data_IF_077082122621
#
_entry.id   IF_077082122621
#
_cell.length_a   1.000
_cell.length_b   1.000
_cell.length_c   1.000
_cell.angle_alpha   90.00
_cell.angle_beta   90.00
_cell.angle_gamma   90.00
#
_symmetry.space_group_name_H-M   'P 1'
#
loop_
_entity.id
_entity.type
_entity.pdbx_description
1 polymer ?
#
# COMPACT_ATOMS: atom_id res chain seq x y z
N UNK A 1 1.55 18.93 -11.95
CA UNK A 1 0.93 20.03 -11.83
C UNK A 1 -0.28 19.72 -12.56
N UNK A 2 -1.45 20.27 -11.93
CA UNK A 2 -3.03 20.13 -12.72
C UNK A 2 -3.14 21.06 -13.30
N UNK A 3 -3.44 20.67 -14.85
CA UNK A 3 -3.80 22.04 -15.27
C UNK A 3 -5.34 22.13 -16.34
N UNK A 4 -6.41 22.93 -15.72
CA UNK A 4 -7.51 22.70 -16.27
C UNK A 4 -7.90 23.92 -17.47
N UNK A 5 -8.44 23.82 -18.81
CA UNK A 5 -9.32 24.75 -18.91
C UNK A 5 -10.56 24.88 -18.89
N UNK A 6 -10.87 25.74 -18.17
CA UNK A 6 -11.81 26.48 -17.85
C UNK A 6 -12.68 27.06 -19.35
N UNK A 7 -13.48 26.89 -19.53
CA UNK A 7 -14.38 27.15 -21.04
C UNK A 7 -15.19 28.05 -19.88
N UNK A 8 -16.25 28.96 -20.53
CA UNK A 8 -16.80 29.83 -20.59
C UNK A 8 -18.35 29.56 -19.79
N UNK A 9 -18.58 28.28 -21.23
CA UNK A 9 -19.94 27.47 -21.05
C UNK A 9 -19.97 26.66 -19.73
N UNK A 10 -18.64 26.17 -19.55
CA UNK A 10 -18.36 24.82 -18.20
C UNK A 10 -18.72 25.63 -16.95
N UNK A 11 -18.35 27.04 -16.45
CA UNK A 11 -18.98 27.91 -15.48
C UNK A 11 -20.45 27.96 -15.52
N UNK A 12 -21.02 27.96 -16.43
CA UNK A 12 -23.06 27.74 -16.43
C UNK A 12 -23.35 26.42 -16.46
N UNK A 13 -22.75 25.59 -16.76
CA UNK A 13 -23.21 24.17 -16.59
C UNK A 13 -23.93 23.61 -15.34
N UNK A 14 -24.30 23.67 -14.23
CA UNK A 14 -24.44 22.94 -13.88
C UNK A 14 -25.12 21.48 -13.79
N UNK A 15 -24.84 20.90 -13.68
CA UNK A 15 -24.54 19.99 -12.16
C UNK A 15 -22.89 19.44 -11.93
N UNK A 16 -22.10 19.73 -12.61
CA UNK A 16 -20.59 19.14 -12.59
C UNK A 16 -19.78 20.52 -12.46
N UNK A 17 -18.98 20.57 -11.34
CA UNK A 17 -17.82 21.51 -11.17
C UNK A 17 -16.58 20.82 -11.60
N UNK A 18 -16.13 20.98 -13.05
CA UNK A 18 -15.47 20.28 -13.79
C UNK A 18 -13.75 20.62 -12.67
N UNK A 19 -13.44 21.73 -12.20
CA UNK A 19 -12.35 22.04 -11.18
C UNK A 19 -12.28 20.72 -10.26
N UNK A 20 -13.27 20.63 -9.48
CA UNK A 20 -13.34 20.11 -8.21
C UNK A 20 -13.36 18.24 -8.64
N UNK A 21 -14.10 17.81 -9.87
CA UNK A 21 -13.69 16.24 -10.33
C UNK A 21 -12.44 16.65 -10.77
N UNK A 22 -11.85 17.19 -11.81
CA UNK A 22 -10.15 17.12 -12.02
C UNK A 22 -9.00 16.64 -10.60
N UNK A 23 -9.82 17.49 -9.78
CA UNK A 23 -8.76 17.60 -8.72
C UNK A 23 -8.80 16.51 -7.49
N UNK A 24 -10.18 16.04 -7.89
CA UNK A 24 -10.53 14.56 -7.29
C UNK A 24 -9.66 13.53 -8.00
N UNK A 25 -9.89 13.23 -9.13
CA UNK A 25 -9.09 12.36 -10.03
C UNK A 25 -7.58 12.33 -9.97
N UNK A 26 -6.63 13.50 -9.80
CA UNK A 26 -5.64 13.98 -9.77
C UNK A 26 -4.88 13.56 -8.04
N UNK A 27 -5.71 14.27 -7.05
CA UNK A 27 -5.67 13.28 -5.73
C UNK A 27 -5.61 12.25 -5.74
N UNK A 28 -6.62 11.48 -6.28
CA UNK A 28 -6.61 9.78 -6.38
C UNK A 28 -5.19 9.05 -6.61
N UNK A 29 -5.18 9.87 -7.96
CA UNK A 29 -3.46 9.34 -8.76
C UNK A 29 -2.57 9.50 -8.04
N UNK A 30 -2.18 10.64 -7.13
CA UNK A 30 -1.36 10.85 -6.17
C UNK A 30 -1.56 9.89 -4.93
N UNK A 31 -2.72 9.32 -4.24
CA UNK A 31 -2.58 8.52 -3.09
C UNK A 31 -2.35 7.06 -4.30
N UNK A 32 -2.38 6.64 -5.14
CA UNK A 32 -2.16 5.49 -5.68
C UNK A 32 -0.77 5.37 -6.00
N UNK A 33 0.12 6.68 -6.54
CA UNK A 33 1.53 6.96 -6.19
C UNK A 33 2.17 6.71 -5.06
N UNK A 34 1.31 7.19 -3.99
CA UNK A 34 1.73 7.28 -2.35
C UNK A 34 2.12 5.79 -2.04
N UNK A 35 1.32 5.53 -2.19
CA UNK A 35 0.82 3.90 -2.05
C UNK A 35 1.80 2.93 -2.35
N UNK A 36 1.83 3.21 -3.72
CA UNK A 36 3.33 2.19 -4.70
C UNK A 36 4.66 2.51 -4.02
N UNK A 37 5.09 3.75 -3.90
CA UNK A 37 6.12 4.49 -3.17
C UNK A 37 6.49 4.02 -1.79
N UNK A 38 5.12 3.73 -1.10
CA UNK A 38 5.48 3.42 0.38
C UNK A 38 6.20 1.82 0.49
N UNK A 39 5.54 1.16 -0.76
CA UNK A 39 5.88 -0.17 -0.60
C UNK A 39 7.29 -0.23 -1.42
N UNK A 40 7.56 0.26 -2.51
CA UNK A 40 7.98 -0.06 -3.35
C UNK A 40 9.35 1.06 -3.68
N UNK A 41 8.94 2.15 -3.18
CA UNK A 41 10.66 3.30 -3.01
C UNK A 41 12.05 2.56 -2.51
N UNK A 42 13.10 2.74 -3.15
CA UNK A 42 14.50 2.14 -2.64
C UNK A 42 15.21 2.54 -1.45
N UNK A 43 14.32 3.74 -1.27
CA UNK A 43 15.07 4.57 0.04
C UNK A 43 14.37 4.78 1.31
N UNK A 44 12.93 4.42 1.29
CA UNK A 44 12.02 4.55 2.62
C UNK A 44 10.94 3.58 1.86
N UNK A 45 10.89 2.58 1.36
CA UNK A 45 9.32 1.51 0.80
C UNK A 45 9.86 0.53 1.75
N UNK A 46 8.61 -0.19 2.30
CA UNK A 46 9.19 -1.30 3.16
C UNK A 46 9.51 -2.54 2.52
N UNK A 47 9.39 -2.98 1.24
CA UNK A 47 10.01 -4.05 0.43
C UNK A 47 11.65 -3.96 0.98
N UNK A 48 12.17 -2.78 0.79
CA UNK A 48 13.50 -2.46 0.58
C UNK A 48 13.86 -2.31 2.12
N UNK A 49 13.19 -1.81 2.81
CA UNK A 49 13.80 -1.33 4.21
C UNK A 49 13.49 -2.41 5.56
N UNK A 50 13.27 -3.46 4.81
CA UNK A 50 13.30 -4.98 5.81
C UNK A 50 14.21 -5.64 6.00
N UNK A 51 14.71 -5.75 7.72
CA UNK A 51 16.32 -6.13 7.88
C UNK A 51 15.86 -7.61 7.43
N UNK A 52 17.55 -7.94 6.82
CA UNK A 52 17.96 -9.22 6.28
C UNK A 52 17.60 -10.59 6.86
N UNK A 53 17.51 -9.61 8.23
CA UNK A 53 16.96 -11.02 9.18
C UNK A 53 15.95 -11.59 9.26
N UNK A 54 15.10 -10.84 8.68
CA UNK A 54 14.01 -11.02 8.99
C UNK A 54 13.14 -11.07 7.09
N UNK A 55 14.07 -11.49 6.51
CA UNK A 55 13.81 -12.07 5.47
C UNK A 55 13.22 -13.32 5.25
N UNK A 56 12.18 -14.36 4.71
CA UNK A 56 12.35 -15.65 4.66
C UNK A 56 12.03 -16.12 3.35
N UNK A 57 12.67 -17.05 2.63
CA UNK A 57 12.15 -17.11 1.12
C UNK A 57 11.31 -18.70 1.27
N UNK A 58 9.94 -18.97 0.58
CA UNK A 58 9.22 -19.68 0.60
C UNK A 58 10.16 -20.91 0.02
N UNK A 59 9.48 -22.07 0.89
CA UNK A 59 10.26 -23.40 0.96
C UNK A 59 10.18 -24.13 -0.10
N UNK A 60 8.88 -24.16 -0.96
CA UNK A 60 8.29 -25.19 -2.15
C UNK A 60 7.92 -23.75 -3.25
N UNK A 61 8.12 -22.63 -3.24
CA UNK A 61 7.87 -21.45 -3.97
C UNK A 61 6.39 -20.96 -4.30
N UNK A 62 5.16 -21.54 -3.64
CA UNK A 62 4.01 -21.45 -3.63
C UNK A 62 4.02 -20.95 -1.94
N UNK A 63 3.63 -20.15 -1.23
CA UNK A 63 3.37 -19.69 -0.35
C UNK A 63 2.45 -20.54 0.85
N UNK A 64 3.56 -21.39 1.70
CA UNK A 64 2.78 -22.36 2.44
C UNK A 64 2.15 -22.40 3.64
N UNK A 65 1.22 -22.66 3.96
CA UNK A 65 1.05 -22.49 5.90
C UNK A 65 2.26 -22.63 6.65
N UNK A 66 2.90 -23.28 7.02
CA UNK A 66 4.53 -23.78 7.23
C UNK A 66 5.65 -22.02 7.12
N UNK A 67 5.36 -21.61 5.52
CA UNK A 67 6.11 -20.20 5.18
C UNK A 67 5.69 -18.91 6.77
N UNK A 68 4.02 -18.83 6.71
CA UNK A 68 3.68 -17.93 7.06
C UNK A 68 3.42 -18.23 8.75
N UNK A 69 3.46 -19.42 9.06
CA UNK A 69 4.06 -20.09 10.39
C UNK A 69 5.33 -19.41 11.18
N UNK A 70 6.27 -19.57 10.48
CA UNK A 70 7.60 -19.19 10.36
C UNK A 70 8.19 -17.60 10.34
N UNK A 71 7.65 -17.21 9.42
CA UNK A 71 7.21 -15.57 9.44
C UNK A 71 6.82 -15.13 10.55
N UNK A 72 5.69 -15.40 11.32
CA UNK A 72 4.69 -15.68 12.26
C UNK A 72 5.91 -15.47 13.68
N UNK A 73 6.18 -16.60 13.45
CA UNK A 73 7.20 -17.38 15.09
C UNK A 73 8.30 -15.95 15.28
N UNK A 74 8.79 -15.86 14.31
CA UNK A 74 9.99 -14.58 14.39
C UNK A 74 9.80 -13.30 14.70
N UNK A 75 8.54 -12.73 15.01
CA UNK A 75 8.10 -11.61 15.34
C UNK A 75 6.92 -11.66 16.16
N UNK A 76 7.26 -10.36 16.94
CA UNK A 76 6.05 -10.22 18.12
C UNK A 76 5.14 -9.14 17.36
N UNK A 77 3.94 -9.35 18.10
CA UNK A 77 2.64 -8.86 17.87
C UNK A 77 2.46 -8.44 16.44
N UNK A 78 2.68 -9.72 15.68
CA UNK A 78 1.98 -8.91 14.14
C UNK A 78 0.62 -8.92 14.04
N UNK A 79 0.22 -7.51 13.23
CA UNK A 79 -0.83 -7.28 13.06
C UNK A 79 -1.84 -7.31 11.69
N UNK A 80 -0.71 -7.57 10.80
CA UNK A 80 -1.72 -8.05 9.83
C UNK A 80 -0.48 -8.80 8.70
N UNK A 81 -0.78 -9.46 7.70
CA UNK A 81 0.11 -9.62 6.30
C UNK A 81 -0.24 -8.77 5.19
N UNK A 82 0.29 -8.14 4.34
CA UNK A 82 -0.01 -7.31 3.13
C UNK A 82 0.65 -8.51 2.14
N UNK A 83 -0.70 -9.07 1.30
CA UNK A 83 -0.51 -9.60 0.34
C UNK A 83 -0.74 -9.83 -1.29
N UNK A 84 0.09 -9.25 -2.31
CA UNK A 84 -0.69 -9.09 -3.66
C UNK A 84 -1.38 -10.54 -3.87
N UNK A 85 -2.68 -9.64 -4.17
CA UNK A 85 -4.37 -10.21 -4.26
C UNK A 85 -3.91 -12.02 -5.31
N UNK A 86 -3.12 -12.06 -5.81
CA UNK A 86 -2.84 -13.20 -6.30
C UNK A 86 -1.97 -14.43 -5.57
N UNK A 87 -1.06 -13.52 -4.82
CA UNK A 87 -0.68 -14.67 -3.52
C UNK A 87 -1.84 -15.17 -2.49
N UNK A 88 -2.37 -14.36 -2.05
CA UNK A 88 -3.29 -14.55 -1.18
C UNK A 88 -4.92 -15.73 -1.66
N UNK A 89 -4.65 -15.73 -3.49
CA UNK A 89 -5.25 -17.37 -4.25
C UNK A 89 -4.23 -18.17 -3.99
N UNK A 90 -2.76 -18.31 -4.53
CA UNK A 90 -2.16 -19.18 -3.83
C UNK A 90 -1.91 -19.73 -2.97
N UNK A 91 -1.93 -18.75 -1.33
CA UNK A 91 -1.98 -19.13 -0.22
C UNK A 91 -2.71 -20.37 0.04
N UNK A 92 -4.20 -19.86 -0.46
CA UNK A 92 -5.87 -20.69 -0.24
C UNK A 92 -5.38 -21.87 -0.76
N UNK A 93 -4.63 -22.16 -2.73
CA UNK A 93 -4.36 -23.45 -3.03
C UNK A 93 -3.62 -24.17 -1.96
N UNK A 94 -2.54 -23.70 -1.56
CA UNK A 94 -2.10 -24.70 -0.64
C UNK A 94 -2.41 -24.69 0.63
N UNK A 95 -2.92 -23.72 1.42
CA UNK A 95 -3.85 -24.54 2.17
C UNK A 95 -4.96 -25.80 2.15
N UNK A 96 -5.45 -25.65 0.92
CA UNK A 96 -6.62 -26.51 0.28
C UNK A 96 -6.20 -28.17 0.19
N UNK A 97 -4.84 -27.95 -0.06
CA UNK A 97 -3.56 -28.91 -0.33
C UNK A 97 -3.45 -29.78 1.12
N UNK A 98 -2.96 -29.26 1.46
CA UNK A 98 -2.91 -29.36 3.27
C UNK A 98 -3.77 -29.70 3.84
N UNK A 99 -4.80 -29.16 3.80
CA UNK A 99 -6.52 -30.20 4.15
C UNK A 99 -6.53 -28.92 5.40
N UNK A 100 -6.06 -27.67 5.60
CA UNK A 100 -5.85 -26.70 6.37
C UNK A 100 -6.83 -25.49 5.70
N UNK A 101 -7.53 -25.21 6.65
CA UNK A 101 -8.33 -24.19 6.23
C UNK A 101 -8.37 -22.86 6.83
N UNK A 102 -7.58 -21.73 6.58
CA UNK A 102 -7.59 -20.55 6.98
C UNK A 102 -9.24 -19.63 7.86
N UNK A 103 -8.86 -19.07 8.76
CA UNK A 103 -9.62 -18.27 8.97
C UNK A 103 -10.08 -17.12 8.42
N UNK A 104 -11.40 -16.32 8.81
CA UNK A 104 -11.62 -14.83 8.37
C UNK A 104 -11.74 -14.32 9.75
N UNK A 105 -11.45 -12.98 9.77
CA UNK A 105 -11.81 -11.73 10.42
C UNK A 105 -12.21 -10.44 9.68
N UNK A 106 -12.95 -10.16 10.17
CA UNK A 106 -13.48 -8.69 9.77
C UNK A 106 -12.19 -7.41 10.10
N UNK A 107 -11.96 -6.87 8.76
CA UNK A 107 -11.60 -5.37 8.86
C UNK A 107 -12.25 -4.30 8.42
N UNK A 108 -12.59 -3.24 8.80
CA UNK A 108 -13.38 -2.29 8.48
C UNK A 108 -14.82 -2.52 7.50
N UNK A 109 -14.93 -3.70 8.39
CA UNK A 109 -16.47 -3.77 7.81
C UNK A 109 -16.16 -4.88 6.80
N UNK A 110 -15.17 -5.60 6.49
CA UNK A 110 -14.75 -6.26 5.26
C UNK A 110 -14.56 -7.92 5.33
N UNK A 111 -14.98 -8.90 5.44
CA UNK A 111 -14.20 -10.12 5.72
C UNK A 111 -13.12 -9.80 4.68
N UNK A 112 -11.86 -10.63 5.80
CA UNK A 112 -10.42 -10.84 4.80
C UNK A 112 -10.15 -12.33 5.58
N UNK A 113 -9.30 -12.59 4.84
CA UNK A 113 -8.37 -13.90 4.97
C UNK A 113 -7.81 -13.95 6.19
N UNK A 114 -7.54 -15.06 7.85
CA UNK A 114 -6.86 -14.70 8.55
C UNK A 114 -5.89 -15.95 8.87
N UNK A 115 -4.69 -15.68 9.29
CA UNK A 115 -3.65 -16.65 9.68
C UNK A 115 -3.46 -16.77 11.08
N UNK A 116 -3.97 -17.49 11.81
CA UNK A 116 -3.33 -17.50 13.13
C UNK A 116 -3.79 -16.46 13.83
N UNK A 117 -5.49 -15.57 13.41
CA UNK A 117 -5.95 -14.57 13.65
C UNK A 117 -5.29 -13.50 13.23
N UNK A 118 -4.23 -13.60 12.16
CA UNK A 118 -3.59 -12.09 11.86
C UNK A 118 -4.02 -11.99 10.59
N UNK A 119 -4.75 -11.14 10.29
CA UNK A 119 -5.41 -10.80 8.75
C UNK A 119 -4.61 -10.38 7.79
N UNK A 120 -5.05 -11.00 6.38
CA UNK A 120 -4.01 -11.02 5.12
C UNK A 120 -4.67 -10.12 4.42
N UNK A 121 -4.30 -8.59 3.95
CA UNK A 121 -4.71 -7.77 3.62
C UNK A 121 -4.62 -7.94 2.21
N UNK A 122 -5.30 -7.46 1.48
CA UNK A 122 -4.65 -7.08 -0.11
C UNK A 122 -3.94 -6.23 -0.52
N UNK A 123 -2.93 -6.31 -1.22
CA UNK A 123 -2.09 -4.71 -1.51
C UNK A 123 -1.80 -5.38 -2.67
N UNK A 124 -1.90 -4.38 -3.82
CA UNK A 124 -1.76 -4.64 -5.25
C UNK A 124 -0.84 -3.97 -5.47
N UNK A 125 0.12 -3.01 -4.74
CA UNK A 125 1.19 -2.76 -4.85
C UNK A 125 2.53 -3.37 -5.14
N UNK A 126 1.92 -4.41 -4.03
CA UNK A 126 3.88 -5.17 -4.53
C UNK A 126 3.74 -6.09 -5.75
N UNK A 127 5.14 -5.78 -5.66
CA UNK A 127 5.52 -5.84 -7.80
C UNK A 127 5.85 -7.50 -7.69
N UNK A 128 4.96 -8.21 -9.13
CA UNK A 128 5.14 -9.24 -9.62
C UNK A 128 6.38 -9.59 -10.52
N UNK A 129 7.04 -9.80 -10.13
CA UNK A 129 8.23 -10.12 -10.77
C UNK A 129 8.19 -11.31 -12.33
N UNK A 130 8.86 -10.80 -13.43
CA UNK A 130 8.63 -12.04 -14.88
C UNK A 130 8.74 -13.11 -14.75
N UNK A 131 9.22 -13.62 -13.70
CA UNK A 131 9.07 -14.92 -13.07
C UNK A 131 7.76 -15.62 -12.62
N UNK A 132 6.77 -14.73 -12.52
CA UNK A 132 5.31 -15.06 -11.59
C UNK A 132 5.70 -15.12 -9.87
N UNK A 133 7.04 -14.17 -9.23
CA UNK A 133 6.77 -14.28 -8.35
C UNK A 133 6.40 -12.86 -7.44
N UNK A 134 6.42 -12.56 -6.39
CA UNK A 134 5.48 -11.91 -5.23
C UNK A 134 6.48 -11.91 -4.14
N UNK A 135 6.64 -11.10 -3.32
CA UNK A 135 6.54 -11.03 -1.70
C UNK A 135 5.32 -11.12 -1.25
N UNK A 136 5.48 -11.41 0.75
CA UNK A 136 4.14 -11.61 1.51
C UNK A 136 4.59 -10.34 2.75
N UNK A 137 4.82 -9.56 2.98
CA UNK A 137 5.15 -8.66 4.65
C UNK A 137 3.97 -8.66 5.39
N UNK A 138 4.86 -9.36 6.83
CA UNK A 138 4.13 -9.64 7.85
C UNK A 138 4.44 -7.95 8.52
N UNK A 139 3.64 -7.62 9.42
CA UNK A 139 4.32 -6.05 9.56
C UNK A 139 3.64 -5.80 11.37
N UNK A 140 3.92 -5.24 11.86
CA UNK A 140 3.28 -4.08 13.25
C UNK A 140 3.27 -3.03 12.89
N UNK A 141 2.15 -2.49 13.14
CA UNK A 141 2.04 -0.71 13.21
C UNK A 141 2.18 -0.16 14.53
N UNK A 142 2.34 1.39 14.46
CA UNK A 142 2.14 1.93 15.53
C UNK A 142 3.21 2.35 16.39
N UNK A 143 3.37 3.61 17.27
CA UNK A 143 4.58 3.94 17.52
C UNK A 143 4.42 3.46 19.10
N UNK A 144 3.76 3.32 19.74
CA UNK A 144 3.06 2.45 21.01
C UNK A 144 3.80 0.60 21.11
N UNK A 145 3.43 0.18 19.81
CA UNK A 145 4.09 -1.20 19.78
C UNK A 145 5.62 -1.18 18.92
N UNK A 146 6.17 -0.06 18.71
CA UNK A 146 7.49 0.17 18.08
C UNK A 146 7.15 -0.56 16.68
N UNK A 147 6.64 0.16 16.17
CA UNK A 147 6.18 -0.99 15.00
C UNK A 147 6.78 0.22 13.52
N UNK A 148 5.82 -0.64 12.54
CA UNK A 148 5.98 0.38 11.45
C UNK A 148 5.26 1.95 11.52
N UNK A 149 5.79 3.02 11.29
CA UNK A 149 5.14 4.33 11.32
C UNK A 149 5.13 4.95 10.25
N UNK A 150 3.78 5.63 9.56
CA UNK A 150 3.50 6.57 9.14
C UNK A 150 4.04 7.99 8.86
N UNK A 151 4.97 8.62 8.06
CA UNK A 151 5.80 10.08 8.50
C UNK A 151 4.55 10.86 7.66
N UNK A 152 4.56 11.92 8.15
CA UNK A 152 3.94 13.82 7.47
C UNK A 152 4.21 14.35 7.76
N UNK A 153 4.99 15.79 7.28
CA UNK A 153 4.91 16.79 7.65
C UNK A 153 3.47 17.20 8.20
N UNK A 154 3.27 18.03 9.62
CA UNK A 154 2.60 18.87 9.95
C UNK A 154 2.52 20.44 9.29
N UNK A 155 1.00 21.31 9.67
CA UNK A 155 0.86 22.81 9.68
C UNK A 155 1.47 23.11 7.80
N UNK A 156 1.45 22.32 6.46
CA UNK A 156 1.45 22.68 5.40
C UNK A 156 0.86 24.01 5.17
N UNK A 157 1.77 25.01 4.52
CA UNK A 157 1.45 26.16 3.82
C UNK A 157 -0.26 25.21 2.48
N UNK A 158 -1.20 25.83 1.98
CA UNK A 158 -2.25 25.67 1.58
C UNK A 158 -2.56 23.68 1.50
N UNK A 159 -2.73 23.61 3.05
CA UNK A 159 -3.00 21.92 3.14
C UNK A 159 -4.42 21.96 3.11
N UNK A 160 -4.68 20.69 1.95
CA UNK A 160 -6.35 20.22 1.69
C UNK A 160 -6.65 19.31 2.42
N UNK A 161 -5.58 18.50 2.30
CA UNK A 161 -5.63 16.81 3.64
C UNK A 161 -4.73 16.69 4.16
N UNK A 162 -4.45 16.07 5.12
CA UNK A 162 -3.39 16.06 5.95
C UNK A 162 -1.79 15.27 5.21
N UNK A 163 -0.97 16.01 4.82
CA UNK A 163 -0.10 15.74 4.26
C UNK A 163 -0.43 15.91 2.85
N UNK A 164 -1.50 16.88 2.24
CA UNK A 164 -1.41 17.16 0.93
C UNK A 164 -1.72 18.46 0.92
N UNK A 165 -1.25 18.80 -0.22
CA UNK A 165 -1.18 20.94 -0.78
C UNK A 165 -1.52 20.43 -1.96
N UNK A 166 -2.36 21.76 -1.94
CA UNK A 166 -3.19 22.28 -3.30
C UNK A 166 -2.60 24.00 -3.54
N UNK A 167 -1.89 23.99 -4.32
CA UNK A 167 -1.64 25.72 -4.10
C UNK A 167 -1.92 26.14 -5.51
N UNK A 168 -2.63 26.82 -5.83
CA UNK A 168 -2.97 27.88 -6.82
C UNK A 168 -1.90 28.34 -7.42
N UNK A 169 -1.15 28.41 -8.83
CA UNK A 169 -0.24 28.70 -9.16
C UNK A 169 -0.41 29.90 -10.87
N UNK A 170 -1.39 30.32 -10.66
CA UNK A 170 -1.62 31.25 -11.74
C UNK A 170 -2.48 30.80 -13.07
N UNK A 171 -3.68 31.71 -13.77
CA UNK A 171 -3.85 31.46 -14.73
C UNK A 171 -2.94 32.15 -16.24
N UNK A 172 -2.89 31.14 -17.37
CA UNK A 172 -1.88 31.54 -18.50
C UNK A 172 -2.69 32.26 -19.34
N UNK A 173 -1.86 33.16 -20.07
CA UNK A 173 -2.33 33.71 -21.61
C UNK A 173 -3.65 33.21 -22.40
N UNK A 174 -3.69 31.48 -22.41
CA UNK A 174 -4.76 30.89 -22.77
C UNK A 174 -5.98 30.51 -22.18
N UNK A 175 -5.79 30.78 -21.04
CA UNK A 175 -7.05 31.04 -20.17
C UNK A 175 -7.08 29.84 -18.89
N UNK A 176 -5.86 28.68 -19.39
CA UNK A 176 -5.45 27.90 -18.42
C UNK A 176 -4.77 28.35 -16.95
N UNK A 177 -6.22 27.93 -15.64
CA UNK A 177 -5.83 27.46 -14.84
C UNK A 177 -4.78 26.66 -14.58
N UNK A 178 -3.35 26.75 -13.46
CA UNK A 178 -2.48 25.81 -13.21
C UNK A 178 -2.92 25.74 -11.37
N UNK A 179 -2.55 23.94 -11.18
CA UNK A 179 -2.48 24.28 -9.51
C UNK A 179 -1.35 22.66 -9.26
N UNK A 180 -0.61 23.39 -8.43
CA UNK A 180 -0.08 22.73 -8.15
C UNK A 180 -0.17 21.93 -6.57
N UNK A 181 -0.35 19.97 -6.98
CA UNK A 181 -0.30 19.44 -5.93
C UNK A 181 0.47 18.43 -5.42
N UNK A 182 0.84 18.62 -4.46
CA UNK A 182 1.76 17.92 -3.56
C UNK A 182 0.96 17.17 -2.34
N UNK A 183 2.28 15.82 -2.64
CA UNK A 183 1.85 14.85 -1.30
C UNK A 183 3.25 15.00 -0.53
N UNK A 184 3.03 14.76 0.74
CA UNK A 184 4.64 14.49 1.54
C UNK A 184 4.50 13.30 2.14
N UNK A 185 5.07 12.27 2.11
CA UNK A 185 4.76 11.37 3.14
C UNK A 185 6.09 10.23 2.91
N UNK A 186 6.50 9.32 4.00
CA UNK A 186 7.64 8.91 4.49
C UNK A 186 6.96 7.35 5.26
N UNK A 187 7.81 6.42 5.45
CA UNK A 187 7.52 5.48 6.19
C UNK A 187 9.00 5.29 7.15
N UNK A 188 8.83 4.80 8.12
CA UNK A 188 10.11 4.33 9.08
C UNK A 188 9.36 2.92 9.79
N UNK A 189 10.39 1.60 10.08
CA UNK A 189 10.55 0.87 10.41
C UNK A 189 11.29 1.24 11.84
N UNK A 190 10.67 1.37 12.78
CA UNK A 190 11.43 1.71 14.52
C UNK A 190 12.14 0.34 14.72
N UNK A 191 11.73 -0.60 15.30
CA UNK A 191 12.60 -1.89 15.28
C UNK A 191 12.82 -2.96 14.08
N UNK A 192 13.43 -3.41 14.17
CA UNK A 192 13.68 -4.62 12.44
C UNK A 192 12.93 -5.63 12.48
N UNK A 193 12.43 -6.11 14.15
CA UNK A 193 11.45 -7.04 13.92
C UNK A 193 10.16 -6.73 13.57
N UNK A 194 9.91 -5.14 13.46
CA UNK A 194 8.58 -5.26 13.20
C UNK A 194 8.28 -5.21 11.79
N UNK A 195 8.66 -5.57 10.48
CA UNK A 195 8.50 -5.98 9.20
C UNK A 195 9.29 -6.77 8.97
N UNK A 196 8.66 -7.67 8.50
CA UNK A 196 9.34 -9.22 7.63
C UNK A 196 8.66 -9.24 6.90
N UNK A 197 9.42 -9.78 5.88
CA UNK A 197 9.57 -10.55 4.21
C UNK A 197 9.12 -11.74 3.97
N UNK A 198 8.32 -12.61 3.25
CA UNK A 198 8.60 -13.44 2.61
C UNK A 198 8.61 -13.47 1.14
N UNK A 199 9.97 -13.65 0.52
CA UNK A 199 10.20 -13.61 -0.61
C UNK A 199 10.06 -14.85 -1.48
N UNK A 200 10.18 -14.75 -3.05
CA UNK A 200 9.84 -15.47 -4.03
C UNK A 200 8.42 -16.23 -3.68
N UNK A 201 7.62 -15.89 -3.45
CA UNK A 201 6.45 -15.98 -3.48
C UNK A 201 5.33 -16.98 -4.96
N UNK A 202 6.19 -17.78 -4.90
CA UNK A 202 5.32 -17.90 -6.58
C UNK A 202 3.47 -17.94 -6.73
N UNK A 203 2.90 -17.36 -7.27
CA UNK A 203 1.44 -17.07 -7.78
C UNK A 203 0.60 -18.39 -8.50
N UNK A 204 1.77 -19.41 -9.21
CA UNK A 204 0.83 -19.69 -9.94
C UNK A 204 1.11 -19.18 -11.36
N UNK A 205 0.55 -19.81 -12.61
CA UNK A 205 0.80 -19.41 -14.08
C UNK A 205 -0.10 -18.25 -14.32
N UNK A 206 0.24 -17.16 -15.05
CA UNK A 206 -0.22 -15.77 -15.33
C UNK A 206 -2.12 -16.07 -15.83
#
# INVERSE_FOLDING_TARGET
VLRVHNRVTDLYNQPMNQLEQQLRLTVEALRERQEHELINNTEFGLLHNADLKHRLTTRTGPPSPLDLDDLLSRRRKTRFFLAHPRAIAAFGRECTAHRVYPDTTVVDGKRVLAWRGVPILPCDKLPISPAGTTSILAMRTGEDDSGVIGLRPKDLPDEYQPGLNVRFMGVSDRAVTSYLVSAYHSAAVLVPDALGVLDDVEIGRP
#
